data_IF_027273480871
#
_entry.id   IF_027273480871
#
_cell.length_a   1.000
_cell.length_b   1.000
_cell.length_c   1.000
_cell.angle_alpha   90.00
_cell.angle_beta   90.00
_cell.angle_gamma   90.00
#
_symmetry.space_group_name_H-M   'P 1'
#
loop_
_entity.id
_entity.type
_entity.pdbx_description
1 polymer ?
#
# COMPACT_ATOMS: atom_id res chain seq x y z
N UNK A 1 10.56 -25.42 -19.33
CA UNK A 1 11.08 -23.85 -18.70
C UNK A 1 10.19 -22.96 -18.31
N UNK A 2 9.80 -23.48 -17.06
CA UNK A 2 8.93 -22.04 -15.88
C UNK A 2 9.29 -20.85 -16.30
N UNK A 3 8.46 -19.88 -16.55
CA UNK A 3 7.87 -18.50 -16.92
C UNK A 3 8.49 -18.20 -15.56
N UNK A 4 9.82 -17.44 -15.25
CA UNK A 4 9.33 -16.04 -14.31
C UNK A 4 9.17 -14.68 -14.53
N UNK A 5 8.35 -14.13 -13.57
CA UNK A 5 7.95 -13.16 -13.53
C UNK A 5 8.47 -12.26 -12.31
N UNK A 6 9.17 -11.05 -12.79
CA UNK A 6 9.49 -10.29 -11.71
C UNK A 6 8.59 -8.93 -11.81
N UNK A 7 7.82 -8.39 -11.12
CA UNK A 7 7.18 -7.52 -11.14
C UNK A 7 7.10 -6.95 -9.32
N UNK A 8 7.06 -5.17 -8.72
CA UNK A 8 6.45 -5.06 -8.15
C UNK A 8 4.86 -4.79 -7.71
N UNK A 9 4.61 -4.92 -6.24
CA UNK A 9 3.39 -4.91 -6.17
C UNK A 9 2.58 -4.24 -7.05
N UNK A 10 2.65 -2.75 -7.63
CA UNK A 10 2.09 -1.48 -7.69
C UNK A 10 1.67 -2.31 -9.56
N UNK A 11 2.90 -2.46 -9.64
CA UNK A 11 2.57 -2.84 -11.12
C UNK A 11 1.60 -4.62 -11.39
N UNK A 12 2.04 -5.40 -10.67
CA UNK A 12 1.29 -6.98 -10.86
C UNK A 12 -0.42 -6.79 -10.78
N UNK A 13 -1.08 -5.98 -9.16
CA UNK A 13 -2.41 -6.04 -9.54
C UNK A 13 -3.16 -5.24 -10.78
N UNK A 14 -2.80 -3.92 -10.79
CA UNK A 14 -3.57 -3.60 -11.85
C UNK A 14 -4.03 -3.93 -12.87
N UNK A 15 -2.24 -4.35 -13.42
CA UNK A 15 -2.37 -5.23 -14.83
C UNK A 15 -3.35 -6.33 -14.86
N UNK A 16 -3.46 -7.25 -13.71
CA UNK A 16 -4.43 -8.47 -13.74
C UNK A 16 -5.43 -7.90 -13.40
N UNK A 17 -5.91 -6.84 -12.56
CA UNK A 17 -7.41 -6.52 -12.49
C UNK A 17 -8.13 -5.79 -13.45
N UNK A 18 -7.11 -4.97 -14.05
CA UNK A 18 -8.08 -4.84 -15.58
C UNK A 18 -8.25 -5.55 -16.49
N UNK A 19 -7.51 -6.74 -16.72
CA UNK A 19 -7.98 -8.12 -17.61
C UNK A 19 -9.23 -8.69 -17.13
N UNK A 20 -9.03 -8.49 -15.40
CA UNK A 20 -10.44 -9.52 -15.37
C UNK A 20 -11.63 -8.66 -14.86
N UNK A 21 -11.25 -7.24 -14.98
CA UNK A 21 -12.63 -6.70 -14.57
C UNK A 21 -12.79 -5.29 -15.48
N UNK A 22 -13.49 -5.55 -16.13
CA UNK A 22 -13.92 -4.49 -17.29
C UNK A 22 -14.48 -3.42 -16.37
N UNK A 23 -14.46 -1.90 -17.00
CA UNK A 23 -15.14 -0.74 -16.50
C UNK A 23 -14.13 -0.31 -15.18
N UNK A 24 -13.26 -0.67 -14.76
CA UNK A 24 -12.23 -0.02 -13.53
C UNK A 24 -12.18 1.12 -14.45
N UNK A 25 -12.15 2.66 -13.97
CA UNK A 25 -11.37 3.68 -14.21
C UNK A 25 -9.85 3.51 -14.27
N UNK A 26 -9.00 3.50 -15.47
CA UNK A 26 -7.99 3.36 -16.14
C UNK A 26 -6.69 4.47 -15.28
N UNK A 27 -7.42 5.73 -14.74
CA UNK A 27 -6.48 6.77 -14.47
C UNK A 27 -6.42 6.20 -12.89
N UNK A 28 -4.89 6.55 -12.27
CA UNK A 28 -4.76 5.83 -11.03
C UNK A 28 -4.70 7.57 -10.19
N UNK A 29 -5.21 7.47 -8.92
CA UNK A 29 -4.93 8.57 -8.23
C UNK A 29 -3.78 8.33 -6.80
N UNK A 30 -2.90 9.07 -7.18
CA UNK A 30 -1.81 8.85 -6.19
C UNK A 30 -1.67 9.77 -5.24
N UNK A 31 -2.60 10.64 -5.46
CA UNK A 31 -2.61 11.47 -4.32
C UNK A 31 -3.84 11.61 -2.63
N UNK A 32 -4.66 10.30 -2.60
CA UNK A 32 -4.93 10.02 -2.01
C UNK A 32 -4.95 10.14 -0.32
N UNK A 33 -5.36 11.11 0.32
CA UNK A 33 -5.41 11.17 1.72
C UNK A 33 -4.70 10.09 2.97
N UNK A 34 -4.05 10.49 3.63
CA UNK A 34 -3.83 9.21 4.12
C UNK A 34 -4.53 8.76 5.50
N UNK A 35 -5.43 9.03 5.69
CA UNK A 35 -7.06 8.72 6.53
C UNK A 35 -7.45 7.71 5.70
N UNK A 36 -7.49 7.77 4.39
CA UNK A 36 -8.47 6.96 3.09
C UNK A 36 -7.48 5.51 2.74
N UNK A 37 -6.07 5.75 2.60
CA UNK A 37 -4.84 4.95 2.45
C UNK A 37 -4.99 3.72 3.44
N UNK A 38 -4.65 4.69 5.03
CA UNK A 38 -5.10 3.41 6.17
C UNK A 38 -5.97 2.66 6.23
N UNK A 39 -7.57 3.13 6.08
CA UNK A 39 -8.52 2.71 6.15
C UNK A 39 -8.85 1.77 5.08
N UNK A 40 -8.15 1.83 3.67
CA UNK A 40 -8.66 1.04 2.60
C UNK A 40 -8.01 -0.57 2.96
N UNK A 41 -6.55 -0.06 3.74
CA UNK A 41 -5.44 -0.92 4.23
C UNK A 41 -5.20 -1.82 5.73
N UNK A 42 -6.26 -1.48 5.78
CA UNK A 42 -6.98 -2.04 7.74
C UNK A 42 -7.61 -3.37 7.67
N UNK A 43 -6.89 -4.30 8.39
CA UNK A 43 -7.73 -5.37 8.18
C UNK A 43 -8.71 -5.88 8.33
N UNK A 44 -9.93 -4.74 9.26
CA UNK A 44 -11.13 -4.76 9.26
C UNK A 44 -11.98 -4.90 8.30
N UNK A 45 -11.23 -4.04 7.02
CA UNK A 45 -12.03 -3.68 5.98
C UNK A 45 -12.01 -4.96 5.05
N UNK A 46 -11.55 -6.34 5.43
CA UNK A 46 -11.88 -7.15 4.51
C UNK A 46 -13.07 -8.28 5.53
N UNK A 47 -12.93 -8.10 6.34
CA UNK A 47 -13.97 -8.54 7.32
C UNK A 47 -15.17 -7.92 7.18
N UNK A 48 -15.28 -6.82 6.54
CA UNK A 48 -17.06 -5.99 6.37
C UNK A 48 -17.07 -6.22 4.53
N UNK A 49 -15.70 -6.13 3.97
CA UNK A 49 -16.31 -6.89 2.59
C UNK A 49 -16.48 -8.41 2.58
N UNK A 50 -16.52 -9.15 3.54
CA UNK A 50 -17.75 -10.66 3.27
C UNK A 50 -19.00 -10.28 4.08
N UNK A 51 -19.02 -9.21 5.10
CA UNK A 51 -20.72 -8.75 5.35
C UNK A 51 -21.41 -8.32 4.21
N UNK A 52 -20.42 -7.75 3.14
CA UNK A 52 -20.91 -7.28 2.43
C UNK A 52 -21.62 -8.17 0.88
N UNK A 53 -20.90 -9.44 0.92
CA UNK A 53 -21.51 -10.74 -0.31
C UNK A 53 -22.52 -11.13 0.26
N UNK A 54 -22.19 -11.63 1.93
CA UNK A 54 -23.66 -12.10 2.62
C UNK A 54 -24.80 -10.99 2.52
N UNK A 55 -24.98 -10.01 2.87
CA UNK A 55 -25.87 -8.41 2.34
C UNK A 55 -26.58 -8.88 0.94
N UNK A 56 -25.70 -9.32 0.41
CA UNK A 56 -25.73 -9.51 -1.40
C UNK A 56 -26.80 -10.31 -1.46
N UNK A 57 -26.13 -11.94 -0.61
CA UNK A 57 -26.51 -13.12 -0.78
C UNK A 57 -28.30 -13.02 -0.50
N UNK A 58 -28.06 -12.14 0.42
CA UNK A 58 -29.90 -12.42 1.06
C UNK A 58 -30.35 -11.30 0.11
N UNK A 59 -29.78 -10.29 -0.33
CA UNK A 59 -30.73 -9.50 -1.53
C UNK A 59 -31.06 -10.97 -2.41
N UNK A 60 -30.15 -11.25 -3.52
CA UNK A 60 -30.43 -12.37 -4.08
C UNK A 60 -31.76 -13.49 -4.02
N UNK A 61 -31.82 -14.24 -2.56
CA UNK A 61 -32.18 -14.80 -2.01
C UNK A 61 -33.73 -14.16 -1.91
N UNK A 62 -33.52 -12.89 -1.69
CA UNK A 62 -35.21 -12.42 -1.53
C UNK A 62 -36.07 -12.33 -2.86
N UNK A 63 -35.18 -11.99 -4.19
CA UNK A 63 -35.13 -11.92 -5.12
C UNK A 63 -35.67 -13.05 -5.76
N UNK A 64 -35.46 -14.07 -5.46
CA UNK A 64 -36.46 -15.66 -5.43
C UNK A 64 -36.97 -15.47 -5.30
N UNK A 65 -37.13 -15.37 -3.73
CA UNK A 65 -38.30 -15.41 -3.26
C UNK A 65 -39.78 -14.84 -3.90
N UNK A 66 -39.58 -13.61 -3.80
CA UNK A 66 -40.79 -12.79 -4.72
C UNK A 66 -40.72 -12.99 -6.32
N UNK A 67 -39.48 -13.50 -6.99
CA UNK A 67 -39.87 -13.64 -8.32
C UNK A 67 -40.48 -14.89 -9.22
N UNK A 68 -40.03 -15.87 -7.81
CA UNK A 68 -40.24 -17.59 -8.21
C UNK A 68 -41.18 -18.29 -7.60
N UNK A 69 -42.05 -18.58 -8.18
CA UNK A 69 -43.33 -19.60 -7.09
C UNK A 69 -42.35 -20.58 -6.70
N UNK A 70 -42.88 -21.15 -5.03
CA UNK A 70 -42.04 -21.65 -4.50
C UNK A 70 -40.22 -22.01 -4.57
N UNK A 71 -40.09 -20.48 -4.98
CA UNK A 71 -38.33 -20.38 -4.61
C UNK A 71 -37.61 -20.30 -3.50
N UNK A 72 -38.76 -20.90 -1.94
CA UNK A 72 -38.08 -20.78 -0.79
C UNK A 72 -36.84 -21.74 -0.48
N UNK A 73 -37.00 -23.07 -1.61
CA UNK A 73 -35.76 -24.09 -1.14
C UNK A 73 -34.96 -23.52 -2.34
N UNK A 74 -34.80 -23.01 -3.05
CA UNK A 74 -33.53 -22.27 -3.99
C UNK A 74 -33.18 -21.60 -3.16
N UNK A 75 -33.86 -20.02 -2.77
CA UNK A 75 -33.00 -19.41 -1.97
C UNK A 75 -32.11 -19.61 -0.42
N UNK A 76 -32.50 -20.94 -0.28
CA UNK A 76 -31.60 -21.29 1.43
C UNK A 76 -30.45 -21.35 0.97
N UNK A 77 -30.09 -22.11 -0.52
CA UNK A 77 -28.63 -21.79 -0.93
C UNK A 77 -28.03 -20.69 -1.05
N UNK A 78 -28.44 -19.86 -0.92
CA UNK A 78 -28.00 -18.49 -1.14
C UNK A 78 -27.48 -17.70 0.71
N UNK A 79 -28.37 -18.34 1.50
CA UNK A 79 -28.20 -18.00 2.86
C UNK A 79 -27.57 -18.90 3.91
N UNK A 80 -26.96 -20.32 3.23
CA UNK A 80 -27.13 -21.14 4.39
C UNK A 80 -25.55 -21.72 4.27
N UNK A 81 -25.43 -21.23 3.14
CA UNK A 81 -23.56 -22.28 2.43
C UNK A 81 -22.52 -20.41 2.88
N UNK A 82 -22.57 -19.71 4.28
CA UNK A 82 -21.85 -18.68 4.01
C UNK A 82 -20.57 -18.59 3.51
N UNK A 83 -20.04 -20.05 3.90
CA UNK A 83 -18.52 -19.97 3.44
C UNK A 83 -17.95 -20.43 1.75
N UNK A 84 -19.06 -20.86 1.21
CA UNK A 84 -19.35 -20.98 -0.31
C UNK A 84 -19.43 -19.77 -1.02
N UNK A 85 -18.37 -19.54 -2.46
CA UNK A 85 -18.51 -18.45 -3.01
C UNK A 85 -20.26 -18.40 -3.53
N UNK A 86 -20.38 -16.86 -4.11
CA UNK A 86 -21.48 -16.44 -4.24
C UNK A 86 -22.08 -16.89 -5.63
N UNK A 87 -21.54 -17.21 -6.59
CA UNK A 87 -21.85 -17.70 -7.75
C UNK A 87 -22.11 -19.14 -7.47
N UNK A 88 -20.97 -20.16 -7.03
CA UNK A 88 -21.84 -21.49 -6.81
C UNK A 88 -22.45 -21.65 -5.92
N UNK A 89 -23.16 -20.50 -4.84
CA UNK A 89 -24.34 -20.79 -4.20
C UNK A 89 -25.70 -20.67 -5.04
N UNK A 90 -25.51 -19.41 -6.24
CA UNK A 90 -26.27 -19.50 -7.06
C UNK A 90 -26.55 -20.10 -8.16
N UNK A 91 -25.63 -21.13 -8.60
CA UNK A 91 -25.61 -22.20 -9.08
C UNK A 91 -26.18 -23.05 -8.43
N UNK A 92 -25.94 -23.59 -7.33
CA UNK A 92 -26.84 -24.34 -6.57
C UNK A 92 -28.57 -24.08 -6.77
N UNK A 93 -28.56 -22.53 -6.45
CA UNK A 93 -29.80 -22.73 -6.17
C UNK A 93 -30.72 -22.81 -7.28
N UNK A 94 -30.42 -22.11 -8.83
CA UNK A 94 -30.91 -22.24 -9.96
C UNK A 94 -30.71 -23.89 -10.27
N UNK A 95 -29.81 -24.70 -10.16
CA UNK A 95 -30.24 -26.01 -10.31
C UNK A 95 -31.21 -26.68 -9.60
N UNK A 96 -31.04 -26.00 -8.32
CA UNK A 96 -32.21 -26.45 -7.48
C UNK A 96 -33.68 -26.00 -8.16
N UNK A 97 -34.11 -25.35 -8.68
CA UNK A 97 -35.02 -24.55 -9.08
C UNK A 97 -35.18 -25.32 -10.71
N UNK A 98 -34.48 -25.59 -11.34
CA UNK A 98 -34.27 -26.11 -12.89
C UNK A 98 -34.84 -27.84 -11.96
N UNK A 99 -35.21 -28.33 -11.21
CA UNK A 99 -34.95 -30.01 -10.83
C UNK A 99 -36.35 -29.61 -10.13
N UNK A 100 -37.06 -29.04 -9.31
CA UNK A 100 -38.25 -28.57 -9.21
C UNK A 100 -39.16 -28.58 -9.57
N UNK A 101 -38.68 -27.88 -11.51
CA UNK A 101 -39.99 -27.68 -12.58
C UNK A 101 -40.40 -28.66 -13.10
N UNK A 102 -42.08 -29.11 -12.79
CA UNK A 102 -42.70 -29.48 -13.50
C UNK A 102 -42.99 -29.38 -14.97
N UNK A 103 -42.91 -29.94 -16.02
CA UNK A 103 -43.02 -29.33 -17.63
C UNK A 103 -43.70 -28.33 -17.50
N UNK A 104 -44.68 -27.58 -17.13
CA UNK A 104 -45.38 -26.82 -17.54
C UNK A 104 -45.31 -25.74 -16.96
N UNK A 105 -44.46 -25.02 -16.86
CA UNK A 105 -43.71 -23.91 -15.87
C UNK A 105 -43.10 -22.55 -16.60
N UNK A 106 -44.28 -21.13 -17.32
CA UNK A 106 -43.81 -20.26 -18.35
C UNK A 106 -42.38 -20.21 -18.07
N UNK A 107 -41.64 -19.83 -19.76
CA UNK A 107 -40.27 -19.47 -19.92
C UNK A 107 -40.50 -17.83 -18.99
N UNK A 108 -41.23 -17.27 -18.57
CA UNK A 108 -41.45 -15.99 -17.75
C UNK A 108 -40.52 -15.64 -16.78
N UNK A 109 -40.60 -16.87 -16.12
CA UNK A 109 -39.73 -16.93 -14.51
C UNK A 109 -38.35 -17.12 -14.54
N UNK A 110 -37.63 -17.46 -15.21
CA UNK A 110 -36.11 -18.14 -15.56
C UNK A 110 -35.25 -16.49 -16.38
N UNK A 111 -35.65 -15.86 -16.22
CA UNK A 111 -35.18 -14.04 -16.42
C UNK A 111 -34.22 -13.92 -15.14
N UNK A 112 -34.88 -14.45 -13.79
CA UNK A 112 -34.68 -14.15 -12.50
C UNK A 112 -32.76 -14.36 -12.44
N UNK A 113 -32.88 -15.90 -12.95
CA UNK A 113 -31.08 -16.28 -12.59
C UNK A 113 -29.90 -15.07 -13.72
N UNK A 114 -30.34 -15.31 -14.98
CA UNK A 114 -29.39 -14.23 -15.62
C UNK A 114 -29.06 -12.91 -15.18
N UNK A 115 -30.55 -12.08 -14.67
CA UNK A 115 -30.68 -10.60 -13.80
C UNK A 115 -29.49 -11.24 -13.09
N UNK A 116 -29.64 -11.94 -11.73
CA UNK A 116 -28.73 -12.34 -11.00
C UNK A 116 -27.57 -12.59 -11.32
N UNK A 117 -27.05 -13.15 -12.34
CA UNK A 117 -25.47 -13.58 -12.93
C UNK A 117 -25.02 -12.40 -13.51
N UNK A 118 -26.07 -11.06 -13.71
CA UNK A 118 -25.27 -10.38 -14.49
C UNK A 118 -25.07 -9.15 -13.32
N UNK A 119 -25.67 -9.03 -12.42
CA UNK A 119 -25.27 -8.68 -11.16
C UNK A 119 -23.98 -8.89 -9.87
N UNK A 120 -24.15 -10.15 -10.57
CA UNK A 120 -22.83 -11.50 -9.90
C UNK A 120 -22.14 -10.80 -10.47
N UNK A 121 -21.20 -10.27 -11.97
CA UNK A 121 -20.73 -10.26 -12.28
C UNK A 121 -20.04 -8.83 -12.57
N UNK A 122 -20.62 -8.02 -11.87
CA UNK A 122 -20.14 -6.54 -12.16
C UNK A 122 -19.76 -5.70 -10.87
N UNK A 123 -18.25 -6.11 -10.84
CA UNK A 123 -17.37 -6.03 -9.88
C UNK A 123 -17.08 -4.53 -9.52
N UNK A 124 -17.24 -4.25 -10.62
CA UNK A 124 -17.18 -2.49 -10.74
C UNK A 124 -17.79 -2.15 -9.75
N UNK A 125 -19.74 -2.10 -10.12
CA UNK A 125 -20.39 -1.44 -9.33
C UNK A 125 -20.25 -1.74 -7.66
N UNK A 126 -20.13 -3.23 -7.73
CA UNK A 126 -19.91 -4.06 -6.43
C UNK A 126 -18.70 -2.46 -5.51
N UNK A 127 -17.42 -2.11 -5.72
CA UNK A 127 -16.96 -1.31 -5.62
C UNK A 127 -17.49 0.18 -5.18
N UNK A 128 -18.41 0.69 -6.14
CA UNK A 128 -19.21 1.50 -6.06
C UNK A 128 -20.48 1.42 -4.58
N UNK A 129 -20.93 0.84 -4.87
CA UNK A 129 -22.00 0.32 -3.73
C UNK A 129 -21.30 0.25 -2.12
N UNK A 130 -20.69 -0.34 -2.80
CA UNK A 130 -19.34 -0.48 -0.97
C UNK A 130 -19.19 0.67 -0.78
N UNK A 131 -18.66 1.97 -1.26
CA UNK A 131 -17.13 2.65 -0.70
C UNK A 131 -18.38 3.82 -0.93
N UNK A 132 -19.91 3.42 -1.53
CA UNK A 132 -21.00 4.76 -0.82
C UNK A 132 -22.10 4.21 -0.32
N UNK A 133 -21.74 2.92 0.66
CA UNK A 133 -22.06 2.69 1.92
C UNK A 133 -22.02 2.84 3.28
N UNK A 134 -22.60 3.83 3.56
CA UNK A 134 -21.91 4.96 5.07
C UNK A 134 -21.34 3.40 6.01
N UNK A 135 -22.73 2.82 6.46
CA UNK A 135 -23.34 2.02 7.75
C UNK A 135 -21.97 1.00 7.38
N UNK A 136 -21.51 0.18 6.25
CA UNK A 136 -20.34 -0.67 5.81
C UNK A 136 -19.11 0.16 6.43
N UNK A 137 -18.66 1.45 5.70
CA UNK A 137 -17.62 2.03 6.13
C UNK A 137 -17.78 2.30 7.73
N UNK A 138 -18.36 2.66 8.67
CA UNK A 138 -18.16 2.89 9.93
C UNK A 138 -18.30 1.50 10.22
N UNK A 139 -18.58 0.41 9.76
CA UNK A 139 -18.62 -0.95 10.56
C UNK A 139 -17.05 -1.02 10.11
N UNK A 140 -16.33 -0.33 9.54
CA UNK A 140 -14.86 -0.50 9.48
C UNK A 140 -14.42 -0.28 10.96
N UNK A 141 -14.83 0.88 11.05
CA UNK A 141 -14.44 1.80 12.08
C UNK A 141 -14.12 1.29 13.38
N UNK A 142 -15.91 0.30 13.63
CA UNK A 142 -16.02 -0.23 14.66
C UNK A 142 -15.29 -1.26 15.14
N UNK A 143 -15.03 -2.27 13.83
CA UNK A 143 -14.03 -3.69 13.66
C UNK A 143 -12.88 -3.29 13.95
N UNK A 144 -12.00 -2.17 13.80
CA UNK A 144 -10.96 -1.35 13.66
C UNK A 144 -10.63 -1.27 15.35
N UNK A 145 -11.38 -1.34 15.99
CA UNK A 145 -11.27 -0.90 18.06
C UNK A 145 -10.57 0.02 18.13
N UNK A 146 -10.68 1.11 17.70
CA UNK A 146 -9.97 2.59 18.10
C UNK A 146 -8.61 2.90 16.82
N UNK A 147 -8.11 2.36 16.32
CA UNK A 147 -7.16 1.92 15.40
C UNK A 147 -7.11 2.72 14.03
N UNK A 148 -8.92 3.13 13.71
CA UNK A 148 -9.16 3.69 12.55
C UNK A 148 -10.29 5.04 13.37
N UNK A 149 -9.64 5.98 12.80
CA UNK A 149 -9.94 7.42 13.78
C UNK A 149 -11.90 7.59 12.99
N UNK A 150 -12.55 7.99 14.02
CA UNK A 150 -13.85 7.97 13.50
C UNK A 150 -14.39 8.30 12.06
N UNK A 151 -13.92 9.50 11.87
CA UNK A 151 -13.91 10.47 10.84
C UNK A 151 -13.33 9.73 9.83
N UNK A 152 -12.23 8.97 9.85
CA UNK A 152 -12.45 8.05 8.75
C UNK A 152 -12.90 7.51 7.66
N UNK A 153 -14.16 7.05 8.24
CA UNK A 153 -15.29 6.77 7.26
C UNK A 153 -16.12 7.75 6.23
N UNK A 154 -16.13 8.85 7.25
CA UNK A 154 -16.68 10.11 6.59
C UNK A 154 -15.79 10.48 5.07
N UNK A 155 -14.53 10.63 5.50
CA UNK A 155 -13.46 11.14 4.69
C UNK A 155 -13.22 10.00 3.47
N UNK A 156 -13.11 8.51 3.65
CA UNK A 156 -13.72 7.42 2.75
C UNK A 156 -14.89 7.93 1.75
N UNK A 157 -15.53 8.26 2.64
CA UNK A 157 -17.22 8.21 1.37
C UNK A 157 -16.84 9.21 0.55
N UNK A 158 -15.91 10.35 1.05
CA UNK A 158 -16.10 12.18 0.21
C UNK A 158 -15.12 11.96 -0.81
N UNK A 159 -14.07 10.96 -0.40
CA UNK A 159 -12.82 10.74 -1.45
C UNK A 159 -13.95 9.62 -2.43
N UNK A 160 -14.67 8.72 -2.32
CA UNK A 160 -14.98 7.74 -3.10
C UNK A 160 -16.32 8.55 -4.25
N UNK A 161 -16.84 9.14 -3.28
CA UNK A 161 -18.09 10.29 -4.09
C UNK A 161 -17.23 11.24 -5.32
N UNK A 162 -16.16 11.74 -4.76
CA UNK A 162 -15.41 12.55 -6.03
C UNK A 162 -14.56 11.57 -6.86
N UNK A 163 -14.34 10.49 -6.60
CA UNK A 163 -13.62 9.41 -7.60
C UNK A 163 -15.13 8.82 -8.65
N UNK A 164 -16.10 8.96 -7.78
CA UNK A 164 -17.33 8.05 -8.55
C UNK A 164 -17.88 9.64 -9.38
N UNK A 165 -17.70 10.25 -9.20
CA UNK A 165 -18.68 11.92 -9.64
C UNK A 165 -18.34 12.07 -11.49
N UNK A 166 -19.15 12.36 -12.17
CA UNK A 166 -18.61 12.71 -13.50
C UNK A 166 -18.66 14.50 -13.32
N UNK A 167 -17.71 15.21 -13.14
CA UNK A 167 -16.92 16.66 -13.24
C UNK A 167 -17.87 17.14 -14.01
N UNK A 168 -18.09 16.96 -15.02
CA UNK A 168 -18.66 17.11 -16.84
C UNK A 168 -20.27 18.28 -15.97
N UNK A 169 -20.83 16.50 -15.60
CA UNK A 169 -22.13 16.70 -15.08
C UNK A 169 -22.83 18.09 -14.43
N UNK A 170 -21.83 17.80 -12.80
CA UNK A 170 -22.10 18.62 -11.70
C UNK A 170 -21.89 20.28 -11.49
N UNK A 171 -20.55 20.65 -12.81
CA UNK A 171 -20.36 21.85 -12.66
C UNK A 171 -20.77 22.66 -13.59
N UNK A 172 -21.05 22.12 -14.81
CA UNK A 172 -21.75 22.66 -15.71
C UNK A 172 -22.98 21.78 -16.76
N UNK A 173 -23.71 21.86 -15.98
CA UNK A 173 -24.96 21.39 -16.48
C UNK A 173 -25.65 21.96 -17.38
N UNK A 174 -25.50 21.79 -18.89
CA UNK A 174 -26.17 22.59 -19.90
C UNK A 174 -25.11 23.56 -20.52
N UNK A 175 -23.74 23.33 -20.35
CA UNK A 175 -22.69 24.09 -20.83
C UNK A 175 -21.73 22.97 -22.00
N UNK A 176 -21.33 23.33 -23.13
CA UNK A 176 -20.45 22.78 -23.82
C UNK A 176 -19.15 22.97 -23.13
N UNK A 177 -18.13 22.34 -22.70
CA UNK A 177 -17.16 21.96 -22.21
C UNK A 177 -16.22 22.57 -23.25
N UNK A 178 -16.43 21.66 -24.46
CA UNK A 178 -15.75 21.97 -25.56
C UNK A 178 -15.10 23.45 -26.51
N UNK A 179 -16.19 23.93 -26.00
CA UNK A 179 -16.40 25.19 -26.59
C UNK A 179 -15.65 26.24 -25.64
N UNK A 180 -15.81 26.32 -23.98
CA UNK A 180 -15.11 27.23 -23.39
C UNK A 180 -13.68 27.21 -23.50
N UNK A 181 -12.75 28.81 -23.70
CA UNK A 181 -11.68 28.77 -23.77
C UNK A 181 -11.15 29.73 -22.32
N UNK A 182 -9.92 29.56 -21.97
CA UNK A 182 -9.40 30.29 -21.00
C UNK A 182 -9.04 31.58 -21.46
N UNK A 183 -9.11 32.90 -20.06
CA UNK A 183 -8.41 34.04 -20.63
C UNK A 183 -7.04 33.54 -21.10
N UNK A 184 -6.48 33.02 -21.43
CA UNK A 184 -4.72 32.56 -21.90
C UNK A 184 -5.13 31.95 -23.15
N UNK A 185 -6.17 30.77 -23.93
CA UNK A 185 -6.76 30.67 -25.22
C UNK A 185 -6.72 28.86 -25.14
N UNK A 186 -6.19 28.83 -23.71
CA UNK A 186 -6.12 27.21 -23.80
C UNK A 186 -7.87 26.53 -23.45
N UNK A 187 -8.18 25.04 -23.72
CA UNK A 187 -9.44 24.42 -23.37
C UNK A 187 -9.36 24.55 -22.08
N UNK A 188 -10.73 24.68 -21.36
CA UNK A 188 -11.24 24.88 -19.83
C UNK A 188 -11.14 23.29 -19.49
N UNK A 189 -11.23 22.57 -20.49
CA UNK A 189 -11.25 21.23 -19.82
C UNK A 189 -9.79 20.19 -19.56
N UNK A 190 -8.75 21.12 -19.89
CA UNK A 190 -7.35 21.49 -19.68
C UNK A 190 -7.01 21.38 -18.01
N UNK A 191 -7.41 22.25 -17.92
CA UNK A 191 -7.50 23.29 -16.43
C UNK A 191 -8.04 22.44 -15.14
N UNK A 192 -8.48 21.29 -15.44
CA UNK A 192 -9.10 20.23 -14.49
C UNK A 192 -7.76 18.64 -14.17
N UNK A 193 -6.59 19.20 -14.86
CA UNK A 193 -6.00 18.10 -14.85
C UNK A 193 -5.62 17.35 -12.98
N UNK A 194 -6.01 18.22 -12.33
CA UNK A 194 -6.31 17.67 -10.26
C UNK A 194 -7.55 17.06 -9.96
N UNK A 195 -8.26 16.80 -10.85
CA UNK A 195 -9.88 16.26 -10.22
C UNK A 195 -9.25 14.77 -10.36
N UNK A 196 -9.90 13.68 -8.91
CA UNK A 196 -10.07 12.46 -8.63
C UNK A 196 -10.96 11.96 -9.71
N UNK A 197 -12.05 12.69 -10.40
CA UNK A 197 -12.81 11.93 -10.85
C UNK A 197 -12.73 11.29 -11.80
N UNK A 198 -13.40 10.22 -11.81
CA UNK A 198 -13.19 8.74 -13.00
C UNK A 198 -11.52 8.44 -12.48
N UNK A 199 -11.27 8.40 -11.21
CA UNK A 199 -10.05 7.71 -10.89
C UNK A 199 -10.13 6.31 -9.95
N UNK A 200 -8.81 5.30 -10.05
CA UNK A 200 -8.84 4.44 -8.71
C UNK A 200 -7.76 4.94 -8.13
N UNK A 201 -8.21 4.47 -6.91
CA UNK A 201 -6.73 4.28 -5.94
C UNK A 201 -5.64 2.84 -5.82
N UNK A 202 -4.96 3.10 -5.65
CA UNK A 202 -3.86 1.85 -5.56
C UNK A 202 -4.34 0.88 -4.71
N UNK A 203 -4.94 1.08 -3.81
CA UNK A 203 -5.50 0.07 -2.69
C UNK A 203 -6.59 -0.73 -3.34
N UNK A 204 -7.45 0.23 -3.87
CA UNK A 204 -8.59 -0.24 -4.74
C UNK A 204 -8.56 -1.75 -5.55
N UNK A 205 -7.16 -2.01 -6.14
CA UNK A 205 -6.96 -3.42 -7.13
C UNK A 205 -7.15 -4.65 -5.90
N UNK A 206 -6.26 -4.54 -4.90
CA UNK A 206 -6.83 -5.72 -3.85
C UNK A 206 -8.53 -6.14 -3.21
N UNK A 207 -8.65 -4.58 -3.51
CA UNK A 207 -10.00 -5.05 -2.42
C UNK A 207 -10.99 -5.74 -3.67
N UNK A 208 -10.99 -4.85 -5.29
CA UNK A 208 -11.95 -5.26 -6.10
C UNK A 208 -11.20 -6.67 -6.58
N UNK A 209 -9.97 -7.45 -6.36
CA UNK A 209 -9.77 -8.79 -6.35
C UNK A 209 -10.26 -9.53 -5.42
N UNK A 210 -10.00 -9.05 -4.20
CA UNK A 210 -10.72 -9.78 -3.25
C UNK A 210 -12.35 -9.73 -3.14
N UNK A 211 -13.14 -8.88 -3.68
CA UNK A 211 -14.43 -8.83 -3.85
C UNK A 211 -14.91 -10.18 -5.13
N UNK A 212 -14.38 -10.21 -6.01
CA UNK A 212 -14.06 -11.14 -7.16
C UNK A 212 -13.88 -12.16 -6.74
N UNK A 213 -12.85 -12.44 -5.64
CA UNK A 213 -12.85 -14.06 -4.83
C UNK A 213 -13.71 -14.47 -4.28
N UNK A 214 -14.37 -13.24 -3.45
CA UNK A 214 -15.48 -13.68 -2.71
C UNK A 214 -16.95 -14.41 -3.31
N UNK A 215 -16.79 -13.23 -4.17
CA UNK A 215 -17.94 -14.10 -5.40
C UNK A 215 -17.80 -15.17 -6.43
N UNK A 216 -16.96 -15.39 -7.07
CA UNK A 216 -16.43 -16.85 -7.98
C UNK A 216 -15.42 -17.23 -7.38
N UNK A 217 -14.83 -17.39 -6.08
CA UNK A 217 -13.87 -17.89 -5.27
C UNK A 217 -12.65 -17.86 -6.35
N UNK A 218 -11.36 -19.16 -6.25
CA UNK A 218 -10.36 -18.85 -6.70
C UNK A 218 -10.49 -19.83 -8.20
N UNK A 219 -10.27 -19.32 -9.13
CA UNK A 219 -10.03 -19.63 -10.46
C UNK A 219 -9.33 -20.47 -10.72
N UNK A 220 -9.26 -21.97 -10.10
CA UNK A 220 -8.62 -22.83 -10.97
C UNK A 220 -8.24 -23.14 -12.56
N UNK A 221 -7.87 -22.59 -13.45
CA UNK A 221 -7.50 -23.59 -14.80
C UNK A 221 -7.62 -21.98 -15.35
N UNK A 222 -7.67 -21.96 -16.56
CA UNK A 222 -7.20 -21.61 -17.97
C UNK A 222 -8.13 -20.31 -18.16
N UNK A 223 -9.02 -20.14 -17.49
CA UNK A 223 -10.05 -19.16 -17.78
C UNK A 223 -9.80 -17.93 -17.52
N UNK A 224 -9.43 -16.94 -18.58
CA UNK A 224 -9.37 -15.55 -18.29
C UNK A 224 -7.72 -14.80 -17.75
N UNK A 225 -6.39 -15.61 -17.71
CA UNK A 225 -5.60 -14.70 -17.78
C UNK A 225 -4.90 -14.59 -16.25
N UNK A 226 -5.58 -15.18 -14.82
CA UNK A 226 -4.91 -15.41 -13.86
C UNK A 226 -4.16 -16.37 -13.87
N UNK A 227 -2.39 -16.08 -13.91
CA UNK A 227 -1.44 -17.28 -13.77
C UNK A 227 -1.72 -17.08 -12.63
N UNK A 228 -1.19 -18.73 -12.31
CA UNK A 228 -1.39 -19.12 -10.96
C UNK A 228 0.07 -19.57 -11.02
N UNK A 229 1.13 -19.24 -9.77
CA UNK A 229 2.41 -19.73 -9.77
C UNK A 229 2.52 -20.73 -9.06
N UNK A 230 3.57 -21.69 -9.37
CA UNK A 230 3.93 -23.05 -8.51
C UNK A 230 4.67 -22.53 -6.94
N UNK A 231 5.49 -20.96 -7.94
CA UNK A 231 6.30 -20.68 -6.26
C UNK A 231 6.12 -18.97 -6.46
N UNK A 232 5.86 -18.38 -5.25
CA UNK A 232 5.89 -17.26 -4.80
C UNK A 232 7.37 -16.77 -4.40
N UNK A 233 7.87 -15.67 -4.68
CA UNK A 233 9.22 -14.61 -3.65
C UNK A 233 8.34 -13.30 -3.39
N UNK A 234 8.14 -13.11 -2.08
CA UNK A 234 7.53 -12.14 -1.90
C UNK A 234 8.83 -11.12 -0.83
N UNK A 235 9.41 -10.51 -1.16
CA UNK A 235 10.14 -9.18 -0.32
C UNK A 235 9.18 -7.87 0.03
N UNK A 236 9.96 -7.69 0.90
CA UNK A 236 9.36 -6.47 2.44
C UNK A 236 8.34 -6.83 2.46
N UNK A 237 8.34 -7.97 2.82
CA UNK A 237 6.99 -8.42 3.48
C UNK A 237 5.79 -7.77 4.16
N UNK A 238 6.57 -7.08 5.19
CA UNK A 238 6.11 -6.30 6.62
C UNK A 238 5.67 -4.58 5.76
N UNK A 239 5.43 -4.33 4.72
CA UNK A 239 5.09 -3.44 4.44
C UNK A 239 3.63 -3.39 3.12
N UNK A 240 2.90 -4.85 3.41
CA UNK A 240 2.03 -5.26 2.56
C UNK A 240 1.09 -5.40 3.44
N UNK A 241 -0.04 -4.84 3.12
CA UNK A 241 -1.86 -4.92 3.76
C UNK A 241 -2.30 -6.80 3.76
N UNK A 242 -2.82 -6.88 4.85
CA UNK A 242 -3.20 -7.89 4.73
C UNK A 242 -4.75 -8.67 3.68
N UNK A 243 -4.83 -7.24 3.31
CA UNK A 243 -5.74 -7.98 1.76
C UNK A 243 -4.96 -8.19 0.97
N UNK A 244 -3.80 -7.33 0.48
CA UNK A 244 -2.57 -7.59 -0.52
C UNK A 244 -2.10 -8.54 -0.38
N UNK A 245 -1.71 -9.02 0.70
CA UNK A 245 -1.33 -10.67 1.18
C UNK A 245 -1.94 -11.91 0.91
N UNK A 246 -3.49 -11.88 1.21
CA UNK A 246 -4.58 -13.13 0.87
C UNK A 246 -4.50 -12.75 -0.80
N UNK A 247 -4.16 -11.58 -1.15
CA UNK A 247 -4.28 -11.83 -2.81
C UNK A 247 -3.33 -12.00 -3.83
N UNK A 248 -2.61 -12.09 -2.83
CA UNK A 248 -0.57 -12.50 -3.58
C UNK A 248 -1.14 -14.18 -2.78
N UNK A 249 -1.43 -14.71 -1.81
CA UNK A 249 -1.82 -16.10 -1.59
C UNK A 249 -3.05 -16.63 -2.39
N UNK A 250 -3.65 -16.07 -3.06
CA UNK A 250 -4.83 -16.23 -4.06
C UNK A 250 -3.99 -17.04 -5.27
N UNK A 251 -3.05 -16.23 -5.43
CA UNK A 251 -2.42 -16.30 -6.93
C UNK A 251 -1.25 -17.25 -6.77
N UNK A 252 -1.13 -18.42 -5.89
CA UNK A 252 -0.85 -20.13 -5.51
C UNK A 252 -1.26 -21.06 -6.10
N UNK A 253 -0.56 -22.00 -6.86
CA UNK A 253 -1.12 -23.26 -6.74
C UNK A 253 -1.66 -23.71 -5.91
N UNK A 254 -2.37 -24.70 -5.89
CA UNK A 254 -2.67 -25.43 -4.75
C UNK A 254 -1.61 -25.98 -4.03
N UNK A 255 -0.59 -26.52 -5.13
CA UNK A 255 0.80 -27.39 -4.17
C UNK A 255 1.64 -26.30 -4.46
N UNK A 256 1.51 -24.79 -4.24
CA UNK A 256 2.49 -23.84 -4.80
C UNK A 256 3.06 -23.74 -2.95
N UNK A 257 4.50 -23.38 -3.29
CA UNK A 257 5.38 -22.61 -2.15
C UNK A 257 5.39 -21.41 -2.08
N UNK A 258 5.60 -20.95 -1.06
CA UNK A 258 6.47 -18.76 -0.98
C UNK A 258 7.13 -19.18 -0.12
N UNK A 259 8.38 -18.27 -0.70
CA UNK A 259 9.40 -18.08 0.22
C UNK A 259 9.13 -16.56 0.27
N UNK A 260 9.19 -16.07 1.74
CA UNK A 260 8.83 -14.49 2.24
C UNK A 260 10.22 -14.20 2.62
N UNK A 261 10.24 -12.59 2.39
CA UNK A 261 11.58 -12.19 3.11
C UNK A 261 11.02 -10.66 3.90
N UNK A 262 11.41 -10.25 4.50
CA UNK A 262 11.25 -8.81 5.32
C UNK A 262 11.62 -8.68 6.46
N UNK A 263 11.73 -7.17 6.99
CA UNK A 263 12.35 -6.82 8.05
C UNK A 263 11.40 -6.11 9.23
N UNK A 264 11.10 -6.43 10.06
CA UNK A 264 10.05 -5.90 11.21
C UNK A 264 10.40 -4.54 11.40
N UNK A 265 11.50 -4.30 11.74
CA UNK A 265 12.44 -3.23 11.99
C UNK A 265 12.29 -1.88 11.41
N UNK A 266 12.44 -2.51 9.81
CA UNK A 266 12.13 -1.20 9.00
C UNK A 266 10.62 -1.19 7.68
N UNK A 267 9.37 -1.48 9.19
CA UNK A 267 8.20 -1.65 9.06
C UNK A 267 7.48 0.46 9.06
N UNK A 268 7.74 1.12 8.10
CA UNK A 268 7.88 2.20 8.81
C UNK A 268 6.75 3.26 7.85
N UNK A 269 6.05 2.72 7.00
CA UNK A 269 4.89 2.72 5.97
C UNK A 269 3.39 2.73 7.50
N UNK A 270 2.89 3.58 7.94
CA UNK A 270 1.48 4.00 8.99
C UNK A 270 0.73 3.03 8.30
N UNK A 271 0.22 2.96 7.45
CA UNK A 271 -0.76 3.01 6.59
C UNK A 271 -1.03 1.12 7.11
N UNK A 272 0.22 0.71 7.27
CA UNK A 272 0.39 -1.37 7.22
C UNK A 272 0.33 -1.32 8.33
N UNK A 273 -0.01 -2.81 9.33
CA UNK A 273 -0.23 -2.99 10.27
C UNK A 273 0.95 -4.79 10.75
N UNK A 274 2.09 -4.60 11.25
CA UNK A 274 2.57 -5.75 10.76
C UNK A 274 2.71 -6.66 12.49
N UNK A 275 2.05 -7.33 12.88
CA UNK A 275 1.86 -8.27 13.89
C UNK A 275 2.95 -8.88 14.19
N UNK A 276 2.59 -10.18 12.96
CA UNK A 276 3.76 -11.07 13.57
C UNK A 276 4.13 -11.88 12.11
N UNK A 277 4.92 -12.31 11.88
CA UNK A 277 5.49 -13.49 10.16
C UNK A 277 4.09 -14.53 10.78
N UNK A 278 3.52 -15.04 12.13
CA UNK A 278 2.72 -16.11 11.91
C UNK A 278 1.46 -15.22 10.83
N UNK A 279 1.13 -13.97 11.14
CA UNK A 279 -0.22 -13.30 10.62
C UNK A 279 0.58 -13.16 9.37
N UNK A 280 1.42 -12.82 8.75
CA UNK A 280 1.30 -12.98 7.32
C UNK A 280 1.39 -14.30 6.51
N UNK A 281 1.69 -15.12 7.47
CA UNK A 281 1.62 -16.93 6.68
C UNK A 281 -0.01 -17.30 6.37
N UNK A 282 -0.22 -16.72 7.50
CA UNK A 282 -1.65 -16.81 7.73
C UNK A 282 -2.61 -16.02 6.94
N UNK A 283 -2.60 -14.97 6.43
CA UNK A 283 -3.60 -14.14 5.51
C UNK A 283 -3.07 -14.29 4.19
N UNK A 284 -1.73 -15.02 3.84
CA UNK A 284 -1.38 -15.53 2.54
C UNK A 284 -1.91 -16.82 2.62
N UNK A 285 -2.18 -17.68 3.62
CA UNK A 285 -3.07 -18.93 3.62
C UNK A 285 -2.27 -20.17 3.23
N UNK A 286 -0.94 -20.08 4.15
CA UNK A 286 -0.20 -21.45 3.64
C UNK A 286 0.16 -21.90 5.41
N UNK A 287 0.45 -22.76 5.80
CA UNK A 287 0.94 -23.68 6.98
C UNK A 287 2.35 -22.64 7.33
N UNK A 288 1.93 -22.20 8.68
CA UNK A 288 3.21 -21.54 9.56
C UNK A 288 4.02 -22.58 9.49
N UNK A 289 5.54 -21.74 9.49
CA UNK A 289 6.82 -22.27 9.64
C UNK A 289 7.39 -21.67 10.67
N UNK A 290 8.39 -22.03 11.46
CA UNK A 290 9.70 -21.18 11.95
C UNK A 290 10.56 -20.03 10.99
N UNK A 291 10.16 -19.48 10.97
CA UNK A 291 10.87 -18.23 10.35
C UNK A 291 12.82 -18.48 10.95
N UNK A 292 13.42 -18.07 10.11
CA UNK A 292 14.82 -18.06 10.03
C UNK A 292 15.31 -16.58 9.71
N UNK A 293 16.00 -16.16 11.12
CA UNK A 293 16.78 -14.93 11.03
C UNK A 293 18.04 -14.64 10.77
N UNK A 294 18.27 -14.02 10.44
CA UNK A 294 19.78 -13.50 9.23
C UNK A 294 20.47 -12.77 10.01
N UNK A 295 21.30 -13.42 10.69
CA UNK A 295 21.91 -12.43 11.82
C UNK A 295 23.26 -11.78 11.50
N UNK A 296 23.34 -12.03 10.05
CA UNK A 296 25.11 -11.05 9.28
C UNK A 296 24.26 -9.80 8.66
N UNK A 297 24.97 -8.80 8.69
CA UNK A 297 25.18 -8.08 7.60
C UNK A 297 25.98 -7.56 6.96
N UNK A 298 25.80 -7.78 5.52
CA UNK A 298 27.46 -7.27 4.77
C UNK A 298 27.26 -5.50 3.94
N UNK A 299 26.14 -4.87 4.37
CA UNK A 299 25.94 -3.90 3.96
C UNK A 299 26.61 -2.62 4.52
N UNK A 300 26.20 -2.37 5.47
CA UNK A 300 26.65 -1.09 6.90
C UNK A 300 27.86 -1.89 7.45
N UNK A 301 28.56 -1.00 7.84
CA UNK A 301 30.36 -1.40 8.69
C UNK A 301 29.27 -1.39 9.65
N UNK A 302 30.27 -1.84 10.88
CA UNK A 302 29.92 -2.43 12.35
C UNK A 302 29.69 -1.25 13.14
N UNK A 303 30.58 0.17 12.62
CA UNK A 303 29.88 1.21 13.70
C UNK A 303 28.38 1.44 13.26
N UNK A 304 28.03 1.94 12.09
CA UNK A 304 27.05 1.97 11.56
C UNK A 304 26.03 1.05 11.94
N UNK A 305 25.82 -0.28 11.93
CA UNK A 305 24.85 -1.32 12.15
C UNK A 305 24.96 -0.53 13.81
N UNK A 306 26.15 -0.79 14.69
CA UNK A 306 25.89 -0.59 16.01
C UNK A 306 24.96 0.41 16.46
N UNK A 307 24.97 1.79 15.94
CA UNK A 307 24.46 3.15 16.09
C UNK A 307 22.76 3.27 15.66
N UNK A 308 22.81 2.18 14.45
CA UNK A 308 21.51 2.28 14.09
C UNK A 308 20.90 0.91 14.90
N UNK A 309 21.38 0.15 15.34
CA UNK A 309 20.67 -0.97 16.43
C UNK A 309 20.39 -0.13 17.73
N UNK A 310 21.38 0.75 18.32
CA UNK A 310 20.69 1.58 19.32
C UNK A 310 20.01 2.37 18.89
N UNK A 311 19.69 2.79 17.73
CA UNK A 311 18.25 3.93 17.95
C UNK A 311 17.03 3.14 17.63
N UNK A 312 16.82 2.34 17.86
CA UNK A 312 15.72 0.96 18.22
C UNK A 312 15.46 0.88 19.43
N UNK A 313 16.69 1.28 19.94
CA UNK A 313 15.95 0.90 22.09
C UNK A 313 15.48 -0.78 21.82
N UNK A 314 14.48 -0.35 22.87
CA UNK A 314 13.64 -1.90 23.12
C UNK A 314 12.88 -2.29 22.22
N UNK A 315 13.58 -1.83 21.14
CA UNK A 315 12.19 -2.31 19.65
C UNK A 315 13.46 -3.26 18.87
N UNK A 316 14.68 -2.94 19.24
CA UNK A 316 16.02 -4.13 18.68
C UNK A 316 15.86 -5.13 18.63
N UNK A 317 16.28 -5.97 17.86
CA UNK A 317 16.73 -7.42 17.81
C UNK A 317 17.35 -7.70 18.61
N UNK A 318 17.08 -9.12 19.44
CA UNK A 318 17.85 -9.29 21.22
C UNK A 318 19.48 -9.39 20.67
N UNK A 319 19.61 -9.85 19.66
CA UNK A 319 20.82 -10.20 19.07
C UNK A 319 21.52 -9.19 18.18
N UNK A 320 23.07 -8.38 18.18
CA UNK A 320 23.26 -7.44 17.69
C UNK A 320 23.85 -7.85 16.44
N UNK A 321 23.37 -7.89 15.00
CA UNK A 321 23.60 -8.45 13.57
C UNK A 321 25.40 -8.36 13.64
N UNK A 322 25.85 -9.52 13.35
CA UNK A 322 27.05 -9.52 12.79
C UNK A 322 27.38 -9.15 11.65
N UNK A 323 28.70 -8.27 11.91
CA UNK A 323 28.95 -7.51 10.75
C UNK A 323 30.46 -8.06 10.16
N UNK A 324 30.52 -8.06 8.75
CA UNK A 324 31.47 -8.36 7.63
C UNK A 324 32.24 -7.11 7.65
N UNK A 325 31.97 -6.25 7.49
CA UNK A 325 32.79 -4.75 7.33
C UNK A 325 33.16 -4.03 8.57
N UNK A 326 34.19 -3.39 9.19
CA UNK A 326 34.78 -2.58 9.69
C UNK A 326 34.79 -1.26 8.82
N UNK A 327 34.82 -0.23 9.88
CA UNK A 327 34.25 0.79 8.92
C UNK A 327 34.84 2.22 9.80
N UNK A 328 34.76 3.14 9.87
CA UNK A 328 34.86 4.92 10.16
C UNK A 328 33.40 4.84 11.90
N UNK A 329 34.13 5.54 12.87
CA UNK A 329 33.23 5.99 13.50
C UNK A 329 31.65 6.93 13.27
N UNK A 330 30.33 6.58 13.11
CA UNK A 330 29.78 7.74 13.16
C UNK A 330 29.73 9.02 13.57
N UNK A 331 29.72 9.60 12.65
CA UNK A 331 29.73 11.22 13.39
C UNK A 331 28.48 11.43 13.63
N UNK A 332 28.88 12.23 14.74
CA UNK A 332 27.37 12.86 15.25
C UNK A 332 27.84 14.57 15.69
N UNK A 333 27.30 15.20 15.41
CA UNK A 333 27.39 17.30 15.22
C UNK A 333 26.41 17.47 16.06
N UNK A 334 26.57 18.47 17.01
CA UNK A 334 25.78 19.03 17.31
C UNK A 334 26.33 20.49 17.05
N UNK A 335 25.19 21.33 16.26
CA UNK A 335 25.23 22.94 15.64
C UNK A 335 24.68 23.83 16.59
N UNK A 336 25.27 24.96 17.19
CA UNK A 336 24.49 26.29 17.59
C UNK A 336 23.25 26.81 17.15
N UNK A 337 23.32 26.43 15.66
CA UNK A 337 22.07 27.08 14.77
C UNK A 337 22.04 26.53 13.37
N UNK A 338 20.92 26.98 12.98
CA UNK A 338 20.72 26.33 11.49
C UNK A 338 21.54 26.83 10.41
N UNK A 339 22.35 28.07 10.55
CA UNK A 339 23.32 28.85 9.67
C UNK A 339 24.81 28.42 9.91
N UNK A 340 25.00 27.58 11.40
CA UNK A 340 26.46 26.76 11.28
C UNK A 340 26.12 25.39 10.58
N UNK A 341 25.60 24.96 10.62
CA UNK A 341 24.80 23.16 10.45
C UNK A 341 24.97 23.71 9.06
N UNK A 342 24.43 24.28 7.98
CA UNK A 342 24.38 24.53 6.54
C UNK A 342 25.88 24.84 6.08
N UNK A 343 26.45 25.64 6.78
CA UNK A 343 27.68 25.87 6.71
C UNK A 343 28.54 24.11 6.29
N UNK A 344 28.76 24.11 7.53
CA UNK A 344 29.17 22.79 7.53
C UNK A 344 28.73 21.54 6.94
N UNK A 345 27.73 21.52 6.81
CA UNK A 345 27.21 20.73 5.29
C UNK A 345 27.72 20.79 4.39
N UNK A 346 27.31 22.08 3.67
CA UNK A 346 27.76 22.34 2.33
C UNK A 346 29.20 22.14 1.83
N UNK A 347 30.15 22.79 2.90
CA UNK A 347 31.40 22.82 2.68
C UNK A 347 31.80 21.30 2.48
N UNK A 348 31.40 20.48 3.55
CA UNK A 348 31.78 19.23 3.84
C UNK A 348 31.01 18.10 2.45
N UNK A 349 29.97 18.21 2.08
CA UNK A 349 29.42 17.71 0.97
C UNK A 349 30.38 18.05 -0.19
N UNK A 350 30.63 19.50 -0.67
CA UNK A 350 31.59 20.24 -1.52
C UNK A 350 33.11 19.56 -2.07
N UNK A 351 33.95 19.53 -0.59
CA UNK A 351 34.85 18.91 -0.22
C UNK A 351 34.93 17.09 -0.45
N UNK A 352 33.94 16.66 0.05
CA UNK A 352 33.70 15.19 -1.10
C UNK A 352 33.02 14.70 -2.12
N UNK A 353 32.21 15.51 -2.43
CA UNK A 353 32.07 15.38 -3.97
C UNK A 353 33.65 16.26 -5.24
N UNK A 354 34.36 16.77 -4.54
CA UNK A 354 36.08 17.15 -5.27
C UNK A 354 36.65 16.22 -4.61
N UNK A 355 36.62 15.31 -3.65
CA UNK A 355 37.65 14.25 -3.21
C UNK A 355 36.83 12.72 -4.00
N UNK A 356 36.07 12.30 -3.53
CA UNK A 356 35.15 11.42 -4.43
C UNK A 356 34.24 11.57 -5.91
N UNK A 357 34.31 12.02 -6.98
CA UNK A 357 33.47 12.38 -7.70
C UNK A 357 32.43 11.79 -8.76
N UNK A 358 32.14 10.10 -7.64
CA UNK A 358 31.53 9.33 -8.04
C UNK A 358 30.96 8.67 -7.43
N UNK A 359 31.10 9.25 -5.62
CA UNK A 359 30.24 8.51 -4.80
C UNK A 359 28.67 9.03 -4.61
N UNK A 360 27.95 8.38 -4.14
CA UNK A 360 26.36 8.36 -3.88
C UNK A 360 26.50 8.86 -2.33
N UNK A 361 25.39 10.41 -2.32
CA UNK A 361 25.56 10.59 -0.74
C UNK A 361 23.67 11.27 -0.94
N UNK A 362 23.31 10.77 0.25
CA UNK A 362 22.06 10.97 0.20
C UNK A 362 22.08 11.83 1.69
N UNK A 363 21.23 12.81 1.65
CA UNK A 363 20.75 13.92 2.71
C UNK A 363 19.48 13.57 3.24
N UNK A 364 19.16 12.54 4.22
CA UNK A 364 17.96 12.26 4.33
C UNK A 364 17.44 12.92 5.46
N UNK A 365 16.14 13.34 5.30
CA UNK A 365 15.40 14.27 6.06
C UNK A 365 13.96 13.76 6.73
N UNK A 366 13.64 14.19 7.39
CA UNK A 366 12.15 13.76 8.17
C UNK A 366 11.04 13.70 6.94
N UNK A 367 10.96 14.71 6.34
CA UNK A 367 10.37 15.44 5.84
C UNK A 367 10.49 16.07 4.40
N UNK A 368 9.15 16.00 3.11
CA UNK A 368 9.49 16.45 1.92
C UNK A 368 9.61 18.20 2.22
N UNK A 369 8.98 18.76 3.34
CA UNK A 369 9.39 20.20 3.22
C UNK A 369 10.80 20.50 4.09
N UNK A 370 11.56 19.70 5.03
CA UNK A 370 12.93 19.72 5.08
C UNK A 370 13.48 19.76 4.39
N UNK A 371 13.27 18.68 2.97
CA UNK A 371 14.18 18.23 2.42
C UNK A 371 14.53 19.66 1.43
N UNK A 372 13.01 20.08 0.91
CA UNK A 372 12.74 21.30 -0.30
C UNK A 372 14.05 22.39 0.67
N UNK A 373 14.11 22.46 1.94
CA UNK A 373 14.43 23.65 2.66
C UNK A 373 15.92 23.64 2.83
N UNK A 374 16.66 22.24 2.87
CA UNK A 374 18.00 22.03 3.12
C UNK A 374 18.64 21.70 1.38
N UNK A 375 17.54 21.47 0.59
CA UNK A 375 17.59 21.37 -0.88
C UNK A 375 18.43 22.82 -1.39
N UNK A 376 17.71 23.75 -0.73
CA UNK A 376 17.16 25.53 -1.68
C UNK A 376 18.55 25.64 -0.62
N UNK A 377 19.27 25.79 0.24
CA UNK A 377 20.50 25.82 0.98
C UNK A 377 22.06 25.19 0.64
N UNK A 378 21.55 24.33 0.17
CA UNK A 378 22.47 22.76 -0.91
C UNK A 378 22.66 23.71 -2.19
N UNK A 379 22.19 24.71 -2.86
CA UNK A 379 22.15 24.84 -4.16
C UNK A 379 23.75 24.95 -5.36
N UNK A 380 24.94 25.69 -4.19
CA UNK A 380 26.13 25.78 -4.39
C UNK A 380 26.60 24.34 -4.28
N UNK A 381 26.56 23.25 -3.79
CA UNK A 381 26.85 22.11 -3.75
C UNK A 381 26.79 21.33 -5.24
N UNK A 382 28.17 21.07 -5.86
CA UNK A 382 28.15 20.36 -6.85
C UNK A 382 27.15 19.11 -7.11
N UNK A 383 26.53 18.80 -7.55
CA UNK A 383 25.78 17.55 -8.32
C UNK A 383 24.34 17.43 -7.38
N UNK A 384 24.15 18.35 -6.36
CA UNK A 384 22.87 18.29 -5.52
C UNK A 384 21.03 18.22 -6.36
N UNK A 385 20.95 17.58 -5.61
CA UNK A 385 19.55 17.46 -6.61
C UNK A 385 18.50 16.80 -5.40
N UNK A 386 17.07 17.60 -5.53
CA UNK A 386 16.09 17.18 -5.01
C UNK A 386 15.64 15.88 -5.63
N UNK A 387 15.07 15.31 -4.52
CA UNK A 387 14.23 13.87 -4.83
C UNK A 387 12.97 13.80 -4.37
N UNK A 388 11.99 14.12 -5.20
CA UNK A 388 10.81 13.86 -5.02
C UNK A 388 10.08 12.77 -5.91
N UNK A 389 8.56 12.54 -4.87
CA UNK A 389 8.16 10.65 -5.83
C UNK A 389 8.81 9.83 -5.78
N UNK A 390 10.16 9.67 -5.30
CA UNK A 390 10.68 8.93 -5.30
C UNK A 390 11.52 8.77 -6.88
N UNK A 391 11.92 9.97 -7.48
CA UNK A 391 12.42 9.91 -8.86
C UNK A 391 14.03 10.24 -8.57
N UNK A 392 14.53 8.85 -8.39
CA UNK A 392 16.17 9.12 -8.37
C UNK A 392 16.55 8.96 -9.74
N UNK A 393 17.63 9.64 -9.94
CA UNK A 393 18.80 9.93 -11.05
C UNK A 393 19.14 8.52 -11.24
N UNK A 394 19.46 7.63 -9.82
CA UNK A 394 21.22 6.81 -9.84
C UNK A 394 22.19 7.17 -10.30
N UNK A 395 22.61 8.58 -10.17
CA UNK A 395 23.91 9.25 -10.84
C UNK A 395 24.88 9.22 -9.28
N UNK A 396 25.99 9.78 -9.66
CA UNK A 396 27.13 10.17 -8.49
C UNK A 396 26.71 11.23 -7.99
N UNK A 397 26.30 11.90 -7.02
CA UNK A 397 25.89 13.17 -6.26
C UNK A 397 25.50 13.19 -5.30
N UNK A 398 24.82 14.12 -4.36
CA UNK A 398 23.99 14.78 -3.45
C UNK A 398 22.80 14.30 -3.67
N UNK A 399 21.80 13.72 -3.40
CA UNK A 399 20.58 13.22 -3.14
C UNK A 399 19.56 13.89 -1.88
N UNK A 400 19.28 14.76 -1.92
CA UNK A 400 18.56 15.64 -0.78
C UNK A 400 17.07 14.59 -0.61
N UNK A 401 16.50 14.36 0.16
CA UNK A 401 15.41 13.40 0.20
C UNK A 401 14.85 12.82 1.86
N UNK A 402 13.47 12.80 1.19
CA UNK A 402 12.80 12.41 2.77
C UNK A 402 13.40 10.76 3.20
N UNK A 403 13.33 10.54 4.10
CA UNK A 403 13.25 9.38 4.88
C UNK A 403 12.47 8.32 4.61
N UNK A 404 11.08 8.17 3.89
CA UNK A 404 10.24 7.42 3.17
C UNK A 404 10.94 6.85 1.94
N UNK A 405 11.32 7.32 1.12
CA UNK A 405 11.42 7.28 -0.32
C UNK A 405 12.84 6.62 -0.01
N UNK A 406 13.85 6.45 0.78
CA UNK A 406 15.29 5.94 0.88
C UNK A 406 14.71 3.72 0.89
N UNK A 407 13.71 3.81 1.46
CA UNK A 407 13.87 2.46 1.77
C UNK A 407 13.94 1.62 0.35
N UNK A 408 14.92 0.42 0.28
CA UNK A 408 15.26 0.05 -0.38
C UNK A 408 16.66 0.25 -0.96
N UNK A 409 16.85 1.81 -0.98
CA UNK A 409 18.25 2.06 -1.35
C UNK A 409 19.49 2.11 -0.65
N UNK A 410 20.24 1.93 -1.23
CA UNK A 410 22.07 2.55 -0.31
C UNK A 410 23.28 3.33 -1.19
N UNK A 411 23.72 3.97 -0.36
CA UNK A 411 24.32 5.39 -0.67
C UNK A 411 25.54 4.90 -0.16
N UNK A 412 26.39 5.24 -0.24
CA UNK A 412 28.33 5.26 -0.18
C UNK A 412 28.23 5.76 1.38
N UNK A 413 27.77 7.29 1.31
CA UNK A 413 27.51 8.64 2.67
C UNK A 413 26.02 8.91 3.00
N UNK A 414 25.91 8.77 3.98
CA UNK A 414 24.28 9.34 4.28
C UNK A 414 24.82 10.61 5.59
N UNK A 415 23.95 11.31 5.35
CA UNK A 415 23.95 12.70 6.33
C UNK A 415 22.58 12.63 6.70
N UNK A 416 22.52 12.71 8.39
CA UNK A 416 20.81 12.77 8.65
C UNK A 416 21.00 14.52 9.59
N UNK A 417 20.56 15.60 8.70
CA UNK A 417 20.75 16.69 8.54
C UNK A 417 20.01 17.26 10.49
N UNK A 418 18.80 16.58 10.38
CA UNK A 418 17.51 18.15 11.04
C UNK A 418 17.58 16.10 12.26
N UNK A 419 18.22 15.62 12.76
CA UNK A 419 18.31 14.71 14.21
C UNK A 419 17.78 15.63 15.20
N UNK A 420 16.73 15.95 15.37
CA UNK A 420 16.13 16.78 16.58
C UNK A 420 15.26 16.35 17.17
N UNK A 421 14.54 16.58 18.23
CA UNK A 421 13.84 15.96 19.36
C UNK A 421 12.56 16.19 18.32
N UNK A 422 12.08 17.38 17.61
CA UNK A 422 10.85 17.12 17.34
C UNK A 422 11.22 16.80 15.89
N UNK A 423 11.44 16.18 14.87
CA UNK A 423 12.04 15.30 13.78
C UNK A 423 11.79 13.90 14.33
N UNK A 424 12.43 13.29 15.20
CA UNK A 424 12.61 12.34 15.72
C UNK A 424 12.07 12.42 17.07
N UNK A 425 11.00 12.96 17.71
CA UNK A 425 10.53 12.07 19.15
C UNK A 425 11.04 10.84 20.07
N UNK A 426 10.97 10.20 20.76
CA UNK A 426 10.87 9.05 21.30
C UNK A 426 9.89 8.42 21.45
N UNK A 427 9.28 8.08 19.75
CA UNK A 427 8.15 6.89 19.72
C UNK A 427 8.50 5.75 18.65
N UNK A 428 7.70 4.91 18.75
CA UNK A 428 8.50 3.94 17.87
C UNK A 428 8.48 3.84 16.53
N UNK A 429 8.06 4.85 15.59
CA UNK A 429 8.04 5.32 15.08
C UNK A 429 9.09 5.86 14.03
N UNK A 430 9.20 7.05 14.94
CA UNK A 430 10.64 7.79 15.13
C UNK A 430 11.85 7.35 14.77
N UNK A 431 12.03 5.85 15.86
CA UNK A 431 13.15 4.88 16.23
C UNK A 431 13.22 3.95 15.07
N UNK A 432 12.13 3.39 14.39
CA UNK A 432 12.45 2.73 12.83
C UNK A 432 12.10 3.57 11.77
N UNK A 433 12.23 4.69 11.74
CA UNK A 433 12.23 5.61 10.55
C UNK A 433 13.95 6.52 10.63
N UNK A 434 14.25 6.68 12.15
CA UNK A 434 15.72 7.05 12.24
C UNK A 434 16.97 5.05 12.03
N UNK A 435 16.45 4.62 12.07
CA UNK A 435 16.83 3.08 12.13
C UNK A 435 17.14 2.93 10.80
N UNK A 436 15.77 3.30 9.35
CA UNK A 436 16.06 3.13 8.01
C UNK A 436 16.83 3.78 7.52
N UNK A 437 16.82 5.68 8.04
CA UNK A 437 18.32 6.46 7.51
C UNK A 437 19.18 5.83 7.83
N UNK A 438 19.78 5.69 9.21
CA UNK A 438 21.23 5.36 9.32
C UNK A 438 21.58 4.00 8.54
N UNK A 439 21.02 2.69 8.41
CA UNK A 439 21.21 1.42 7.35
C UNK A 439 21.31 1.93 6.38
N UNK A 440 20.95 2.34 5.50
CA UNK A 440 21.46 3.03 4.14
C UNK A 440 22.66 3.63 3.76
N UNK A 441 23.65 3.51 5.26
CA UNK A 441 24.96 4.44 4.55
C UNK A 441 25.76 3.19 4.69
N UNK A 442 26.52 2.57 3.47
CA UNK A 442 27.59 1.45 3.01
C UNK A 442 28.90 2.13 3.45
N UNK A 443 29.57 3.29 3.73
CA UNK A 443 30.63 3.32 4.11
C UNK A 443 30.74 4.14 5.51
N UNK A 444 29.83 5.69 5.50
CA UNK A 444 29.80 6.53 6.59
C UNK A 444 28.65 7.05 6.09
N UNK A 445 27.94 7.08 8.36
CA UNK A 445 26.96 8.01 8.32
C UNK A 445 27.24 9.39 9.24
N UNK A 446 26.74 10.31 9.03
CA UNK A 446 26.69 11.76 9.93
C UNK A 446 25.38 12.15 10.44
N UNK A 447 25.25 11.98 11.47
CA UNK A 447 24.03 12.45 12.11
C UNK A 447 24.53 13.63 12.77
N UNK A 448 23.27 15.13 12.47
CA UNK A 448 23.52 16.13 12.78
C UNK A 448 22.37 16.73 13.31
N UNK A 449 22.47 17.39 13.86
CA UNK A 449 21.31 18.02 14.87
C UNK A 449 21.34 19.65 15.06
N UNK A 450 20.40 20.68 15.75
CA UNK A 450 20.52 22.44 16.11
C UNK A 450 20.29 21.99 17.57
N UNK A 451 21.10 22.76 17.82
CA UNK A 451 20.66 23.06 19.61
C UNK A 451 20.60 21.59 20.42
N UNK A 452 19.90 21.05 20.10
CA UNK A 452 19.24 19.93 20.80
C UNK A 452 18.93 18.48 20.27
N UNK A 453 19.91 17.41 20.44
CA UNK A 453 19.84 15.93 19.76
C UNK A 453 18.64 15.41 20.38
N UNK A 454 17.83 14.60 19.51
CA UNK A 454 16.65 14.07 19.42
C UNK A 454 17.62 12.85 20.82
N UNK A 455 16.10 12.78 21.34
CA UNK A 455 16.71 11.36 22.56
C UNK A 455 16.45 10.14 22.33
N UNK A 456 16.23 9.88 20.92
CA UNK A 456 16.99 8.62 20.63
C UNK A 456 17.80 7.91 19.68
N UNK A 457 18.93 9.20 19.67
CA UNK A 457 20.12 9.45 18.90
C UNK A 457 21.31 8.58 20.30
N UNK A 458 21.96 7.75 19.69
CA UNK A 458 23.11 6.88 20.93
C UNK A 458 23.72 8.15 21.27
N UNK A 459 24.00 8.27 22.52
CA UNK A 459 24.89 9.40 23.41
C UNK A 459 26.49 8.02 23.55
N UNK A 460 27.22 9.28 22.25
CA UNK A 460 28.40 7.98 22.39
C UNK A 460 29.02 8.88 23.68
N UNK A 461 30.41 8.06 24.29
CA UNK A 461 31.24 8.85 25.22
C UNK A 461 32.43 9.26 24.08
N UNK A 462 32.28 10.58 24.39
CA UNK A 462 33.34 11.48 23.69
C UNK A 462 34.77 10.89 23.66
#
# INVERSE_FOLDING_TARGET
>A
LGRVLVSSFDEFFPERVFKLIRRLPHKICDTAPSAVTYFKRHPALRLVLKEFIELQAKEFAHDIRAKIPDGEESAKFLTDEVNVPLARRLQKARKAYEKGMDTNVSRGDIKVFPDLEKRLSDIAKDRIDFFMNKSLLRRVVELANGQIPGFAADAVYKHSADQFSDPAAKRYAGVDLDKLETVDGGSLADEFVDDIAQTIDPEDFAIVYELRRLKFGLTRGDDEGLHQFSHLVIDEAQDLAPIELAALGAALTKDGSVTIAGDSAQQIDPSTTFDSWDAVLDQIGVPRVQAQHLTTTYRSPRPVAEFAHAVLGSYAPREMPKTVKDGVPVTVTLCPNEGHLMLTLADTLSDLMVAEPLASVAVITRSTEHSLRIFKMLSDVPKARLVEDGAFDFKPGVDVVEVSQVKGLEFDYVVIPDATPNSYPDKPESRRLLHVACTRAIHQLWVMSITLMSPIVPNRPS
#
